data_IF_126962820538
#
_entry.id   IF_126962820538
#
_cell.length_a   1.000
_cell.length_b   1.000
_cell.length_c   1.000
_cell.angle_alpha   90.00
_cell.angle_beta   90.00
_cell.angle_gamma   90.00
#
_symmetry.space_group_name_H-M   'P 1'
#
loop_
_entity.id
_entity.type
_entity.pdbx_description
1 polymer ?
#
# COMPACT_ATOMS: atom_id res chain seq x y z
N UNK A 1 35.13 -4.82 -9.21
CA UNK A 1 33.96 -5.35 -9.63
C UNK A 1 33.64 -5.48 -10.75
N UNK A 2 33.87 -4.54 -12.06
CA UNK A 2 34.02 -4.30 -13.28
C UNK A 2 34.56 -5.89 -14.11
N UNK A 3 35.73 -6.04 -13.16
CA UNK A 3 36.51 -7.69 -13.96
C UNK A 3 35.72 -9.03 -13.64
N UNK A 4 35.09 -8.78 -11.80
CA UNK A 4 34.03 -10.09 -11.71
C UNK A 4 32.99 -10.06 -12.38
N UNK A 5 32.37 -8.48 -12.80
CA UNK A 5 30.95 -9.38 -13.32
C UNK A 5 31.28 -9.77 -14.99
N UNK A 6 32.93 -9.72 -15.70
CA UNK A 6 33.13 -9.90 -17.09
C UNK A 6 33.44 -11.32 -17.12
N UNK A 7 33.87 -11.67 -15.83
CA UNK A 7 34.44 -13.48 -15.39
C UNK A 7 32.97 -13.63 -15.30
N UNK A 8 31.71 -13.09 -15.03
CA UNK A 8 30.67 -13.92 -14.21
C UNK A 8 29.70 -14.16 -15.81
N UNK A 9 29.93 -12.94 -16.85
CA UNK A 9 29.33 -12.95 -17.66
C UNK A 9 30.38 -14.18 -18.66
N UNK A 10 31.52 -14.47 -18.82
CA UNK A 10 32.30 -15.27 -19.33
C UNK A 10 31.89 -16.72 -18.34
N UNK A 11 31.18 -17.15 -17.42
CA UNK A 11 31.12 -18.02 -17.10
C UNK A 11 29.86 -18.68 -17.41
N UNK A 12 28.76 -17.89 -17.89
CA UNK A 12 27.36 -17.89 -18.27
C UNK A 12 27.31 -18.54 -19.57
N UNK A 13 28.04 -17.88 -21.02
CA UNK A 13 28.69 -18.36 -21.72
C UNK A 13 28.98 -19.90 -22.04
N UNK A 14 29.17 -20.73 -20.69
CA UNK A 14 29.47 -21.71 -20.47
C UNK A 14 28.51 -22.75 -19.61
N UNK A 15 27.69 -21.88 -19.51
CA UNK A 15 26.83 -22.36 -18.63
C UNK A 15 27.02 -22.69 -16.97
N UNK A 16 27.60 -22.36 -16.31
CA UNK A 16 28.72 -22.07 -15.29
C UNK A 16 27.68 -21.01 -14.59
N UNK A 17 27.33 -20.74 -13.27
CA UNK A 17 26.42 -19.69 -12.51
C UNK A 17 27.52 -18.53 -12.45
N UNK A 18 26.99 -17.29 -12.63
CA UNK A 18 27.87 -16.10 -12.04
C UNK A 18 28.36 -16.27 -10.77
N UNK A 19 29.64 -15.46 -10.60
CA UNK A 19 29.79 -15.39 -8.69
C UNK A 19 29.54 -14.28 -8.46
N UNK A 20 27.89 -14.06 -7.78
CA UNK A 20 27.50 -13.03 -7.00
C UNK A 20 27.46 -13.54 -5.74
N UNK A 21 27.29 -12.35 -4.65
CA UNK A 21 26.85 -13.23 -3.15
C UNK A 21 25.45 -13.68 -3.33
N UNK A 22 25.45 -14.32 -2.53
CA UNK A 22 24.36 -15.43 -2.07
C UNK A 22 24.26 -15.16 -0.71
N UNK A 23 24.01 -14.49 0.45
CA UNK A 23 23.92 -14.45 1.49
C UNK A 23 23.66 -12.42 1.98
N UNK A 24 24.20 -11.73 1.06
CA UNK A 24 23.61 -10.59 0.97
C UNK A 24 23.19 -9.81 0.10
N UNK A 25 21.69 -9.51 -0.18
CA UNK A 25 20.92 -8.70 -0.69
C UNK A 25 21.83 -7.54 -1.75
N UNK A 26 21.74 -6.60 -0.54
CA UNK A 26 22.59 -5.16 -1.12
C UNK A 26 24.11 -5.53 -1.88
N UNK A 27 24.39 -6.36 -1.46
CA UNK A 27 26.11 -6.66 -2.35
C UNK A 27 25.78 -7.56 -3.37
N UNK A 28 24.45 -8.60 -3.22
CA UNK A 28 24.21 -9.23 -4.84
C UNK A 28 23.63 -8.09 -5.67
N UNK A 29 22.63 -7.18 -5.37
CA UNK A 29 22.34 -6.06 -5.88
C UNK A 29 23.10 -5.71 -6.51
N UNK A 30 24.03 -4.76 -6.33
CA UNK A 30 25.44 -3.65 -6.80
C UNK A 30 25.91 -4.81 -7.73
N UNK A 31 26.27 -6.18 -7.67
CA UNK A 31 26.84 -6.99 -8.40
C UNK A 31 26.05 -7.66 -9.82
N UNK A 32 24.56 -7.52 -9.25
CA UNK A 32 23.63 -7.66 -10.50
C UNK A 32 23.55 -6.64 -11.58
N UNK A 33 23.30 -5.16 -11.26
CA UNK A 33 23.53 -3.90 -11.72
C UNK A 33 25.14 -4.04 -12.89
N UNK A 34 25.81 -4.13 -12.08
CA UNK A 34 27.85 -4.40 -13.13
C UNK A 34 27.37 -5.20 -14.14
N UNK A 35 26.91 -6.83 -13.56
CA UNK A 35 26.42 -7.50 -14.53
C UNK A 35 25.48 -7.71 -15.43
N UNK A 36 24.34 -7.02 -15.66
CA UNK A 36 23.32 -6.71 -16.17
C UNK A 36 24.30 -5.38 -17.34
N UNK A 37 24.89 -4.35 -16.50
CA UNK A 37 25.35 -3.42 -18.07
C UNK A 37 26.20 -4.17 -18.53
N UNK A 38 27.16 -5.16 -18.38
CA UNK A 38 28.05 -5.67 -18.92
C UNK A 38 27.26 -6.56 -19.77
N UNK A 39 26.37 -7.08 -19.59
CA UNK A 39 25.81 -8.52 -20.51
C UNK A 39 25.07 -7.39 -21.64
N UNK A 40 24.69 -6.28 -20.96
CA UNK A 40 23.94 -5.46 -22.35
C UNK A 40 24.67 -4.84 -23.46
N UNK A 41 26.28 -4.36 -23.04
CA UNK A 41 27.00 -4.22 -23.30
C UNK A 41 27.32 -5.20 -25.33
N UNK A 42 27.26 -7.06 -24.83
CA UNK A 42 27.12 -7.79 -25.45
C UNK A 42 26.27 -8.40 -26.45
N UNK A 43 24.71 -7.90 -25.82
CA UNK A 43 23.63 -8.48 -25.94
C UNK A 43 23.40 -9.94 -25.45
N UNK A 44 23.91 -10.06 -23.88
CA UNK A 44 23.82 -11.46 -23.19
C UNK A 44 22.99 -11.59 -22.46
N UNK A 45 21.96 -10.41 -22.10
CA UNK A 45 21.16 -10.21 -21.08
C UNK A 45 20.06 -11.47 -21.26
N UNK A 46 19.96 -12.51 -21.90
CA UNK A 46 19.11 -14.18 -21.90
C UNK A 46 19.78 -14.88 -21.31
N UNK A 47 21.33 -14.66 -21.21
CA UNK A 47 22.16 -15.68 -20.49
C UNK A 47 22.08 -15.72 -19.04
N UNK A 48 22.27 -14.44 -18.72
CA UNK A 48 21.97 -14.20 -17.45
C UNK A 48 20.75 -14.30 -16.79
N UNK A 49 19.56 -13.59 -17.55
CA UNK A 49 18.42 -13.74 -16.54
C UNK A 49 18.13 -15.25 -15.80
N UNK A 50 18.23 -16.19 -16.19
CA UNK A 50 17.66 -17.23 -15.19
C UNK A 50 18.44 -17.82 -14.13
N UNK A 51 19.89 -17.09 -14.30
CA UNK A 51 20.93 -17.51 -13.01
C UNK A 51 20.64 -16.19 -12.30
N UNK A 52 20.58 -15.01 -12.73
CA UNK A 52 19.97 -13.74 -11.62
C UNK A 52 18.57 -14.15 -11.12
N UNK A 53 17.58 -14.50 -11.67
CA UNK A 53 16.32 -14.95 -11.18
C UNK A 53 16.47 -16.08 -10.22
N UNK A 54 17.33 -16.73 -10.55
CA UNK A 54 17.62 -18.11 -9.61
C UNK A 54 18.33 -17.78 -8.40
N UNK A 55 19.40 -16.69 -8.61
CA UNK A 55 19.89 -16.23 -7.12
C UNK A 55 19.08 -15.12 -6.49
N UNK A 56 18.19 -14.14 -7.12
CA UNK A 56 17.38 -13.42 -6.33
C UNK A 56 16.40 -13.77 -5.71
N UNK A 57 15.67 -15.36 -5.78
CA UNK A 57 14.30 -15.87 -5.71
C UNK A 57 14.80 -16.61 -4.39
N UNK A 58 16.22 -16.93 -4.03
CA UNK A 58 16.87 -17.62 -2.93
C UNK A 58 16.77 -16.66 -1.61
N UNK A 59 16.91 -15.16 -1.87
CA UNK A 59 16.14 -14.47 -0.94
C UNK A 59 15.27 -14.49 0.17
N UNK A 60 14.53 -14.82 -0.59
CA UNK A 60 12.58 -14.99 -0.42
C UNK A 60 12.57 -13.44 0.52
N UNK A 61 11.83 -13.29 1.60
CA UNK A 61 11.57 -11.90 2.28
C UNK A 61 12.46 -11.19 1.91
N UNK A 62 13.70 -11.11 2.57
CA UNK A 62 15.35 -10.54 2.66
C UNK A 62 15.14 -9.86 0.70
N UNK A 63 14.48 -10.44 -0.08
CA UNK A 63 14.53 -9.62 -1.04
C UNK A 63 13.47 -8.68 -1.19
N UNK A 64 12.46 -9.03 -0.86
CA UNK A 64 10.91 -7.98 -0.92
C UNK A 64 11.68 -6.70 0.17
N UNK A 65 12.09 -7.01 1.30
CA UNK A 65 12.32 -6.02 1.97
C UNK A 65 13.20 -5.10 1.42
N UNK A 66 13.95 -5.49 0.77
CA UNK A 66 14.97 -4.62 0.36
C UNK A 66 14.36 -4.13 -1.17
N UNK A 67 13.49 -4.01 -1.61
CA UNK A 67 12.66 -3.47 -2.82
C UNK A 67 11.78 -2.42 -2.06
N UNK A 68 11.03 -3.00 -1.04
CA UNK A 68 10.67 -1.95 -0.48
C UNK A 68 11.30 -0.83 0.12
N UNK A 69 12.72 -1.45 0.39
CA UNK A 69 13.69 -0.02 0.95
C UNK A 69 14.25 0.79 -0.46
N UNK A 70 14.51 0.54 -1.97
CA UNK A 70 14.03 1.39 -2.81
C UNK A 70 13.57 0.73 -4.38
N UNK A 71 12.76 0.99 -4.32
CA UNK A 71 11.46 0.21 -5.41
C UNK A 71 12.07 0.33 -6.54
N UNK A 72 12.30 1.67 -6.61
CA UNK A 72 12.99 2.04 -7.97
C UNK A 72 13.91 1.66 -8.50
N UNK A 73 15.06 1.76 -7.60
CA UNK A 73 16.22 0.69 -8.06
C UNK A 73 15.96 -0.93 -8.54
N UNK A 74 15.21 -1.22 -7.91
CA UNK A 74 14.56 -3.29 -8.28
C UNK A 74 13.60 -2.47 -9.46
N UNK A 75 13.21 -1.83 -9.36
CA UNK A 75 12.06 -1.81 -11.11
C UNK A 75 13.08 -1.65 -12.07
N UNK A 76 13.98 -0.65 -11.75
CA UNK A 76 14.91 -0.99 -13.01
C UNK A 76 15.66 -2.34 -13.70
N UNK A 77 16.05 -3.09 -12.33
CA UNK A 77 17.06 -3.90 -12.75
C UNK A 77 15.73 -5.28 -12.71
N UNK A 78 14.83 -5.37 -12.36
CA UNK A 78 13.55 -6.28 -12.78
C UNK A 78 12.83 -6.10 -14.33
N UNK A 79 13.11 -4.82 -15.19
CA UNK A 79 12.50 -4.90 -16.87
C UNK A 79 14.19 -5.44 -17.64
N UNK A 80 15.34 -5.53 -16.61
CA UNK A 80 16.39 -6.02 -17.66
C UNK A 80 16.27 -7.55 -17.56
N UNK A 81 16.05 -7.54 -16.53
CA UNK A 81 15.95 -9.06 -16.00
C UNK A 81 14.75 -9.85 -16.48
N UNK A 82 13.51 -9.17 -16.75
CA UNK A 82 12.11 -9.32 -17.25
C UNK A 82 11.57 -10.27 -16.15
N UNK A 83 11.41 -9.82 -14.88
CA UNK A 83 11.66 -10.43 -13.56
C UNK A 83 9.63 -9.92 -13.16
N UNK A 84 8.78 -10.65 -13.64
CA UNK A 84 7.30 -10.25 -13.48
C UNK A 84 7.38 -10.02 -11.73
N UNK A 85 7.73 -10.97 -11.23
CA UNK A 85 7.57 -10.91 -9.38
C UNK A 85 8.16 -9.41 -8.82
N UNK A 86 9.26 -9.27 -9.25
CA UNK A 86 10.63 -8.21 -8.74
C UNK A 86 9.67 -6.91 -9.24
N UNK A 87 9.07 -7.03 -10.01
CA UNK A 87 8.66 -5.69 -11.13
C UNK A 87 7.28 -5.34 -10.39
N UNK A 88 6.24 -6.60 -10.43
CA UNK A 88 5.04 -6.15 -9.46
C UNK A 88 5.33 -5.32 -8.67
N UNK A 89 5.92 -6.50 -7.07
CA UNK A 89 6.25 -5.93 -6.04
C UNK A 89 6.71 -3.87 -5.85
N UNK A 90 7.92 -4.22 -6.94
CA UNK A 90 8.36 -2.42 -7.14
C UNK A 90 7.19 -1.21 -7.32
N UNK A 91 6.62 -1.70 -8.14
CA UNK A 91 5.69 -0.99 -8.97
C UNK A 91 4.16 -0.75 -7.89
N UNK A 92 4.34 -1.91 -7.05
CA UNK A 92 2.66 -1.63 -6.25
C UNK A 92 3.47 -0.37 -5.36
N UNK A 93 4.62 -0.41 -4.90
CA UNK A 93 5.12 0.04 -3.99
C UNK A 93 5.30 1.84 -4.45
N UNK A 94 5.59 1.57 -5.99
CA UNK A 94 5.60 2.76 -5.93
C UNK A 94 4.14 3.71 -6.44
N UNK A 95 3.06 2.94 -6.92
CA UNK A 95 2.06 3.50 -7.04
C UNK A 95 1.28 3.61 -6.17
N UNK A 96 0.99 3.42 -5.01
CA UNK A 96 0.87 3.37 -3.57
C UNK A 96 1.03 4.55 -2.83
N UNK A 97 2.35 4.91 -2.68
CA UNK A 97 3.76 6.00 -2.33
C UNK A 97 3.21 6.89 -3.48
N UNK A 98 2.92 7.44 -4.73
CA UNK A 98 2.96 8.60 -5.64
C UNK A 98 1.96 9.57 -5.15
N UNK A 99 2.14 10.77 -4.81
CA UNK A 99 3.37 12.12 -5.22
C UNK A 99 4.76 11.63 -4.35
N UNK A 100 4.32 10.65 -3.05
CA UNK A 100 5.96 10.83 -2.59
C UNK A 100 6.62 10.02 -2.68
N UNK A 101 7.96 10.31 -2.38
CA UNK A 101 9.35 9.51 -2.77
C UNK A 101 10.25 9.25 -2.08
N UNK A 102 9.98 8.66 -0.47
CA UNK A 102 11.19 8.62 0.21
C UNK A 102 12.85 8.51 -0.10
N UNK A 103 12.67 7.43 -1.65
CA UNK A 103 13.61 6.39 -1.83
C UNK A 103 14.94 6.99 -2.25
N UNK A 104 15.93 6.77 -2.27
CA UNK A 104 17.04 7.39 -2.08
C UNK A 104 17.29 7.30 -4.14
N UNK A 105 16.83 6.34 -4.55
CA UNK A 105 17.14 6.48 -6.45
C UNK A 105 15.79 7.16 -6.90
N UNK A 106 16.14 8.61 -7.34
CA UNK A 106 15.61 9.65 -7.78
C UNK A 106 14.66 8.89 -9.01
N UNK A 107 13.09 10.22 -9.27
CA UNK A 107 12.15 10.08 -9.74
C UNK A 107 12.91 9.58 -11.50
N UNK A 108 13.74 11.03 -11.71
CA UNK A 108 14.73 11.09 -12.75
C UNK A 108 14.94 9.21 -13.62
N UNK A 109 15.60 8.69 -12.46
CA UNK A 109 15.93 7.24 -13.40
C UNK A 109 15.17 6.24 -13.91
N UNK A 110 13.59 6.57 -13.60
CA UNK A 110 12.74 5.75 -14.13
C UNK A 110 12.27 6.30 -15.80
N UNK A 111 12.13 5.41 -16.45
CA UNK A 111 11.72 5.43 -18.02
C UNK A 111 10.49 6.26 -17.74
N UNK A 112 10.66 7.08 -19.21
CA UNK A 112 9.18 8.26 -18.96
C UNK A 112 7.90 7.06 -18.88
N UNK A 113 7.95 5.81 -20.28
CA UNK A 113 6.79 5.13 -20.05
C UNK A 113 5.92 4.65 -18.51
N UNK A 114 7.22 4.35 -17.83
CA UNK A 114 6.95 3.89 -16.49
C UNK A 114 6.71 4.52 -15.47
N UNK A 115 6.80 5.95 -15.62
CA UNK A 115 6.62 6.89 -15.09
C UNK A 115 5.16 7.47 -15.02
N UNK A 116 4.72 7.10 -16.73
CA UNK A 116 3.52 7.80 -16.58
C UNK A 116 2.38 6.76 -16.91
N UNK A 117 2.76 4.97 -16.39
CA UNK A 117 2.06 4.54 -16.13
C UNK A 117 1.53 4.67 -14.39
N UNK A 118 2.78 4.79 -13.96
CA UNK A 118 2.99 4.50 -12.15
C UNK A 118 1.73 5.61 -11.83
N UNK A 119 2.11 7.12 -12.54
CA UNK A 119 1.28 8.32 -12.16
C UNK A 119 -0.53 8.08 -12.71
N UNK A 120 -0.63 6.92 -13.68
CA UNK A 120 -2.01 6.40 -14.25
C UNK A 120 -2.69 5.53 -12.92
N UNK A 121 -1.69 4.45 -12.88
CA UNK A 121 -2.63 3.85 -11.72
C UNK A 121 -2.56 4.33 -10.25
N UNK A 122 -1.64 5.54 -9.88
CA UNK A 122 -2.06 6.29 -8.94
C UNK A 122 -2.81 6.99 -8.85
N UNK A 123 -3.40 7.76 -9.69
CA UNK A 123 -4.67 7.99 -10.39
C UNK A 123 -6.13 7.33 -9.91
N UNK A 124 -5.95 6.44 -10.56
CA UNK A 124 -7.01 5.18 -10.15
C UNK A 124 -7.18 5.09 -8.40
N UNK A 125 -6.23 4.58 -8.16
CA UNK A 125 -6.20 4.85 -6.84
C UNK A 125 -6.97 5.49 -5.87
N UNK A 126 -6.61 6.91 -5.87
CA UNK A 126 -6.60 8.47 -5.49
C UNK A 126 -8.68 8.24 -5.86
N UNK A 127 -8.53 7.75 -7.43
CA UNK A 127 -10.75 7.85 -7.22
C UNK A 127 -11.44 6.78 -6.81
N UNK A 128 -10.57 5.96 -6.52
CA UNK A 128 -11.29 4.61 -5.56
C UNK A 128 -11.01 5.01 -4.14
N UNK A 129 -10.44 5.60 -3.80
CA UNK A 129 -10.30 6.15 -1.52
C UNK A 129 -11.43 7.47 -2.14
N UNK A 130 -11.48 8.10 -3.17
CA UNK A 130 -12.49 8.79 -2.94
C UNK A 130 -14.02 8.62 -2.75
N UNK A 131 -14.08 7.01 -3.88
CA UNK A 131 -15.20 6.76 -3.42
C UNK A 131 -15.79 5.79 -1.95
N UNK A 132 -14.58 5.44 -1.69
CA UNK A 132 -14.35 4.89 -0.03
C UNK A 132 -14.42 5.97 0.70
N UNK A 133 -13.91 6.74 0.67
CA UNK A 133 -14.10 7.84 2.15
C UNK A 133 -15.57 8.96 1.50
N UNK A 134 -16.42 8.81 0.14
CA UNK A 134 -17.80 9.43 0.44
C UNK A 134 -18.66 8.22 1.10
N UNK A 135 -18.59 6.90 0.84
CA UNK A 135 -19.93 6.27 1.41
C UNK A 135 -19.29 5.55 2.71
N UNK A 136 -17.99 5.87 3.10
CA UNK A 136 -18.02 5.98 4.52
C UNK A 136 -18.91 6.84 5.06
N UNK A 137 -18.67 8.19 5.18
CA UNK A 137 -18.76 9.78 5.33
C UNK A 137 -19.98 9.93 5.32
N UNK A 138 -20.92 9.23 4.22
CA UNK A 138 -22.48 9.07 4.12
C UNK A 138 -22.71 7.91 4.93
N UNK A 139 -22.28 6.99 5.70
CA UNK A 139 -22.69 6.13 6.64
C UNK A 139 -23.67 6.37 7.63
N UNK A 140 -24.53 6.08 8.36
CA UNK A 140 -25.51 6.35 8.73
C UNK A 140 -26.60 5.18 8.93
N UNK A 141 -27.40 5.59 10.52
CA UNK A 141 -28.19 4.43 10.70
C UNK A 141 -29.37 4.29 10.23
N UNK A 142 -29.75 3.21 9.95
CA UNK A 142 -31.55 3.04 9.22
C UNK A 142 -32.57 2.85 10.33
N UNK A 143 -33.59 3.62 10.95
CA UNK A 143 -34.73 3.07 11.37
C UNK A 143 -35.46 1.86 11.24
N UNK A 144 -36.07 1.80 11.84
CA UNK A 144 -37.20 0.10 11.65
C UNK A 144 -38.14 1.08 10.00
N UNK A 145 -38.60 2.35 10.42
CA UNK A 145 -39.21 2.75 8.85
C UNK A 145 -38.57 2.84 7.58
N UNK A 146 -36.88 2.27 7.58
CA UNK A 146 -36.42 2.74 6.59
C UNK A 146 -35.96 3.82 5.84
N UNK A 147 -35.50 4.64 7.02
CA UNK A 147 -34.96 6.13 7.41
C UNK A 147 -33.68 5.79 7.73
N UNK A 148 -33.18 7.08 7.38
CA UNK A 148 -32.01 6.99 8.10
C UNK A 148 -32.22 8.21 9.24
N UNK A 149 -31.94 7.73 10.73
CA UNK A 149 -31.65 8.70 11.76
C UNK A 149 -31.32 10.01 11.83
N UNK A 150 -32.22 10.59 12.20
CA UNK A 150 -31.43 12.30 12.18
C UNK A 150 -32.09 12.45 13.92
N UNK A 151 -31.54 13.67 14.10
CA UNK A 151 -31.64 14.24 15.22
C UNK A 151 -32.78 14.79 15.78
N UNK A 152 -33.84 14.45 14.80
CA UNK A 152 -35.20 14.87 15.28
C UNK A 152 -35.60 13.23 15.57
N UNK A 153 -35.39 12.96 14.65
CA UNK A 153 -36.19 11.08 15.09
C UNK A 153 -35.38 10.42 15.73
N UNK A 154 -34.57 9.67 15.81
CA UNK A 154 -33.58 9.08 16.56
C UNK A 154 -32.34 9.87 17.04
N UNK A 155 -32.50 11.08 18.25
CA UNK A 155 -31.14 11.46 18.85
C UNK A 155 -30.53 10.30 19.23
N UNK A 156 -30.32 9.68 20.03
CA UNK A 156 -29.92 8.22 20.45
C UNK A 156 -28.74 7.35 19.31
N UNK A 157 -29.56 7.19 18.18
CA UNK A 157 -28.78 6.40 17.25
C UNK A 157 -28.14 7.32 16.14
N UNK A 158 -28.44 8.69 15.97
CA UNK A 158 -27.93 9.78 15.15
C UNK A 158 -26.52 10.13 16.03
N UNK A 159 -26.53 10.22 17.04
CA UNK A 159 -25.09 10.74 17.76
C UNK A 159 -24.00 9.50 17.55
N UNK A 160 -24.23 8.36 17.59
CA UNK A 160 -22.91 7.31 17.46
C UNK A 160 -22.67 8.19 15.60
N UNK A 161 -23.39 8.03 14.52
CA UNK A 161 -23.04 8.45 13.29
C UNK A 161 -22.58 9.51 13.08
N UNK A 162 -23.21 10.21 14.04
CA UNK A 162 -22.01 11.88 14.01
C UNK A 162 -20.80 11.67 14.17
N UNK A 163 -20.54 11.24 15.73
CA UNK A 163 -19.11 10.84 16.25
C UNK A 163 -18.59 9.91 15.08
N UNK A 164 -19.01 9.04 14.22
CA UNK A 164 -18.14 8.27 13.01
C UNK A 164 -17.88 9.24 12.26
N UNK A 165 -18.55 10.56 11.68
CA UNK A 165 -18.25 11.06 10.68
C UNK A 165 -16.87 11.93 10.85
N UNK A 166 -17.29 12.95 12.22
CA UNK A 166 -15.93 13.72 12.54
C UNK A 166 -14.85 12.76 12.86
N UNK A 167 -14.97 11.65 14.03
CA UNK A 167 -13.61 10.73 13.68
C UNK A 167 -13.22 10.38 12.66
N UNK A 168 -13.81 9.74 11.78
CA UNK A 168 -13.13 9.25 9.76
C UNK A 168 -12.88 11.17 9.57
N UNK A 169 -13.45 11.99 9.63
CA UNK A 169 -12.84 13.51 8.60
C UNK A 169 -11.78 13.49 9.10
N UNK A 170 -11.43 13.81 10.95
CA UNK A 170 -9.86 13.66 11.45
C UNK A 170 -8.97 12.80 11.48
N UNK A 171 -9.22 11.54 11.25
CA UNK A 171 -8.50 10.84 11.16
C UNK A 171 -7.93 10.38 9.35
N UNK A 172 -9.07 10.65 8.19
CA UNK A 172 -8.24 11.49 6.62
C UNK A 172 -7.52 12.45 6.81
N UNK A 173 -8.25 13.74 7.67
CA UNK A 173 -7.39 14.80 7.83
C UNK A 173 -5.83 14.66 8.16
N UNK A 174 -5.46 13.85 8.99
CA UNK A 174 -4.40 13.69 10.07
C UNK A 174 -3.42 12.45 8.88
N UNK A 175 -3.80 11.53 8.21
CA UNK A 175 -3.70 10.60 7.23
C UNK A 175 -3.07 11.26 6.08
N UNK A 176 -3.95 11.56 5.04
CA UNK A 176 -3.53 12.13 3.86
C UNK A 176 -3.41 13.16 3.45
N UNK A 177 -2.95 14.58 5.03
CA UNK A 177 -2.17 15.76 4.84
C UNK A 177 -1.32 16.06 5.33
N UNK A 178 -1.05 15.53 7.16
CA UNK A 178 0.13 15.69 7.73
C UNK A 178 0.67 17.11 7.76
N UNK A 179 -0.45 17.73 8.30
CA UNK A 179 0.03 19.37 8.75
C UNK A 179 0.40 20.77 7.20
N UNK A 180 0.12 19.95 6.27
CA UNK A 180 0.21 20.63 4.83
C UNK A 180 -0.88 20.23 4.07
N UNK A 181 -1.69 20.84 3.24
CA UNK A 181 -2.14 20.81 2.26
C UNK A 181 -2.10 20.02 1.17
N UNK A 182 -1.09 19.56 0.78
CA UNK A 182 -0.76 18.71 -0.03
C UNK A 182 -0.75 17.04 0.14
N UNK A 183 -1.25 16.30 -0.51
CA UNK A 183 -1.72 15.18 -0.40
C UNK A 183 -0.60 14.11 0.00
N UNK A 184 -0.83 13.27 0.66
CA UNK A 184 0.44 12.23 1.26
C UNK A 184 0.02 11.14 1.36
N UNK A 185 -0.22 10.03 0.28
CA UNK A 185 -0.65 9.10 0.37
C UNK A 185 0.01 8.32 1.22
N UNK A 186 1.41 8.19 2.32
CA UNK A 186 2.02 7.41 2.91
C UNK A 186 1.25 6.97 3.92
N UNK A 187 0.18 7.35 4.56
CA UNK A 187 -1.02 6.80 5.82
C UNK A 187 -2.13 6.38 5.69
N UNK A 188 -2.60 6.64 4.34
CA UNK A 188 -4.27 6.10 4.02
C UNK A 188 -4.89 4.76 4.38
N UNK A 189 -3.60 4.39 3.15
CA UNK A 189 -3.76 2.50 3.97
C UNK A 189 -4.03 2.19 5.31
N UNK A 190 -3.07 2.59 5.94
CA UNK A 190 -2.77 2.26 7.32
C UNK A 190 -4.27 2.76 8.43
N UNK A 191 -4.93 3.87 7.83
CA UNK A 191 -6.15 4.15 8.52
C UNK A 191 -7.22 3.06 7.61
N UNK A 192 -7.45 3.06 6.74
CA UNK A 192 -8.43 1.91 5.92
C UNK A 192 -7.97 0.75 6.46
N UNK A 193 -6.83 -0.06 6.73
CA UNK A 193 -6.42 -1.08 7.14
C UNK A 193 -7.65 -1.12 8.64
N UNK A 194 -6.87 -0.06 9.54
CA UNK A 194 -7.71 0.24 11.02
C UNK A 194 -9.26 -0.28 10.79
N UNK A 195 -9.69 0.57 9.96
CA UNK A 195 -11.46 0.37 9.68
C UNK A 195 -11.51 -0.99 9.27
N UNK A 196 -10.93 -1.45 8.55
CA UNK A 196 -11.06 -2.94 8.04
C UNK A 196 -11.28 -4.00 9.32
N UNK A 197 -9.71 -3.54 10.71
CA UNK A 197 -10.33 -4.28 11.29
C UNK A 197 -11.12 -4.70 12.43
N UNK A 198 -11.95 -3.79 12.65
CA UNK A 198 -12.91 -3.17 13.11
C UNK A 198 -13.56 -2.87 14.81
N UNK A 199 -13.94 -3.31 15.66
CA UNK A 199 -13.67 -3.63 16.94
C UNK A 199 -13.36 -2.61 17.46
N UNK A 200 -12.78 -2.34 18.66
CA UNK A 200 -11.91 -1.29 19.70
C UNK A 200 -10.76 -0.42 18.74
N UNK A 201 -10.59 -1.09 17.41
CA UNK A 201 -9.44 -0.41 16.85
C UNK A 201 -9.65 0.82 16.89
N UNK A 202 -11.06 1.42 16.75
CA UNK A 202 -11.08 2.61 16.63
C UNK A 202 -12.69 2.72 17.33
N UNK A 203 -13.04 4.01 17.80
CA UNK A 203 -14.02 4.46 18.52
C UNK A 203 -14.56 3.27 19.18
N UNK A 204 -13.94 2.81 20.65
CA UNK A 204 -13.80 2.11 21.53
C UNK A 204 -15.04 2.36 22.38
N UNK A 205 -16.17 1.19 22.80
CA UNK A 205 -17.34 1.37 23.13
C UNK A 205 -17.62 2.57 24.29
N UNK A 206 -16.40 2.14 25.17
CA UNK A 206 -16.13 2.83 26.95
C UNK A 206 -16.02 4.20 26.50
N UNK A 207 -15.04 4.13 25.32
CA UNK A 207 -14.74 5.67 25.34
C UNK A 207 -15.92 6.65 24.63
N UNK A 208 -16.46 6.36 23.95
CA UNK A 208 -17.61 6.65 22.96
C UNK A 208 -18.93 6.95 24.49
N UNK A 209 -19.18 6.15 25.26
CA UNK A 209 -20.58 6.31 25.95
C UNK A 209 -19.77 7.39 27.25
N UNK A 210 -18.23 7.29 27.82
CA UNK A 210 -17.88 8.32 28.89
C UNK A 210 -18.44 9.71 27.94
N UNK A 211 -17.98 9.94 26.38
CA UNK A 211 -17.96 11.13 25.80
C UNK A 211 -19.06 11.15 25.88
N UNK A 212 -20.09 10.47 25.89
CA UNK A 212 -21.77 10.71 25.58
C UNK A 212 -22.26 11.40 27.04
N UNK A 213 -21.96 10.70 27.85
CA UNK A 213 -22.68 10.52 29.38
C UNK A 213 -22.27 12.12 29.70
N UNK A 214 -20.54 12.80 29.16
CA UNK A 214 -20.31 14.07 30.17
C UNK A 214 -20.64 14.95 29.03
N UNK A 215 -20.51 14.83 28.27
CA UNK A 215 -21.10 15.95 26.84
C UNK A 215 -22.63 16.39 26.22
N UNK A 216 -23.13 15.53 26.40
CA UNK A 216 -24.76 15.65 26.02
C UNK A 216 -25.04 15.24 27.19
N UNK A 217 -25.84 16.34 27.72
CA UNK A 217 -26.53 16.50 28.82
C UNK A 217 -27.93 16.66 28.71
N UNK A 218 -28.74 15.37 28.46
CA UNK A 218 -29.85 15.15 28.21
C UNK A 218 -30.18 14.01 29.62
N UNK A 219 -31.29 14.11 30.25
CA UNK A 219 -31.77 13.47 31.44
C UNK A 219 -32.63 12.50 31.24
N UNK A 220 -33.02 12.01 29.77
CA UNK A 220 -33.74 10.99 29.35
C UNK A 220 -33.13 10.12 28.52
N UNK A 221 -31.97 10.25 28.46
CA UNK A 221 -30.67 9.60 27.03
C UNK A 221 -30.21 8.17 27.79
N UNK A 222 -30.18 6.81 27.49
CA UNK A 222 -29.80 5.89 28.35
C UNK A 222 -29.00 5.17 27.39
N UNK A 223 -28.76 5.38 26.75
CA UNK A 223 -27.23 4.80 25.29
C UNK A 223 -27.73 3.67 24.81
N UNK A 224 -28.55 2.58 25.65
CA UNK A 224 -28.89 1.26 25.88
C UNK A 224 -28.62 0.39 24.12
N UNK A 225 -29.30 1.11 22.87
CA UNK A 225 -28.80 0.22 21.94
C UNK A 225 -27.65 0.79 21.07
N UNK A 226 -26.65 1.85 22.12
CA UNK A 226 -25.31 2.37 21.22
C UNK A 226 -24.39 1.55 21.02
N UNK A 227 -24.38 -0.07 21.81
CA UNK A 227 -23.42 -0.71 20.86
C UNK A 227 -23.48 -1.35 19.80
N UNK A 228 -24.72 -1.84 19.64
CA UNK A 228 -25.85 -2.29 18.38
C UNK A 228 -25.04 -0.89 17.01
N UNK A 229 -25.86 0.19 17.69
CA UNK A 229 -25.33 1.28 16.73
C UNK A 229 -23.94 1.50 16.42
N UNK A 230 -22.91 1.27 17.22
CA UNK A 230 -21.74 1.29 16.74
C UNK A 230 -21.05 0.48 15.81
N UNK A 231 -22.13 -1.00 16.21
CA UNK A 231 -21.69 -2.13 15.59
C UNK A 231 -21.92 -1.91 13.81
N UNK A 232 -23.54 -2.15 13.70
CA UNK A 232 -23.74 -1.62 12.50
C UNK A 232 -22.62 -0.67 11.74
N UNK A 233 -22.46 0.72 12.43
CA UNK A 233 -21.32 1.84 11.65
C UNK A 233 -20.05 0.91 11.25
N UNK A 234 -19.48 0.30 12.30
CA UNK A 234 -18.42 -0.50 11.69
C UNK A 234 -18.61 -1.64 10.88
N UNK A 235 -19.65 -2.61 10.92
CA UNK A 235 -19.73 -3.48 9.86
C UNK A 235 -20.11 -2.89 8.02
N UNK A 236 -20.54 -1.99 8.46
CA UNK A 236 -20.74 -1.18 7.23
C UNK A 236 -19.24 -0.70 6.74
N UNK A 237 -18.54 -0.04 7.39
CA UNK A 237 -17.65 0.83 7.11
C UNK A 237 -16.09 -0.34 7.43
N UNK A 238 -16.25 -1.57 7.59
CA UNK A 238 -15.30 -2.71 7.36
C UNK A 238 -15.28 -3.42 6.18
N UNK A 239 -16.99 -3.56 5.24
CA UNK A 239 -17.55 -3.81 4.14
C UNK A 239 -17.01 -3.08 3.12
N UNK A 240 -17.40 -1.91 3.43
CA UNK A 240 -16.47 -0.52 2.34
C UNK A 240 -15.30 -0.36 2.39
N UNK A 241 -14.42 -0.51 2.90
CA UNK A 241 -12.88 -0.62 2.84
C UNK A 241 -12.37 -1.90 2.24
N UNK A 242 -13.26 -3.19 2.13
CA UNK A 242 -12.26 -4.50 1.74
C UNK A 242 -11.65 -4.37 0.56
N UNK A 243 -12.10 -4.13 -0.15
CA UNK A 243 -11.50 -4.17 -1.87
C UNK A 243 -10.06 -3.13 -1.64
N UNK A 244 -10.07 -1.75 -0.71
CA UNK A 244 -9.21 -1.25 -1.14
C UNK A 244 -8.04 -1.24 0.05
N UNK A 245 -8.33 -2.36 1.18
CA UNK A 245 -7.50 -3.03 1.91
C UNK A 245 -6.70 -4.52 1.46
N UNK A 246 -7.15 -4.95 0.27
CA UNK A 246 -6.35 -5.86 0.06
C UNK A 246 -4.57 -5.81 -0.21
N UNK A 247 -4.01 -6.17 0.35
CA UNK A 247 -2.43 -6.06 0.16
C UNK A 247 -2.13 -7.82 -1.34
N UNK A 248 -1.36 -6.73 -2.47
CA UNK A 248 -0.80 -7.40 -3.41
C UNK A 248 0.56 -7.56 -3.27
N UNK A 249 1.27 -7.46 -2.50
CA UNK A 249 2.65 -7.06 -2.12
C UNK A 249 3.24 -8.78 -1.35
N UNK A 250 4.33 -9.21 -1.47
CA UNK A 250 4.21 -10.21 -0.73
C UNK A 250 5.28 -10.19 0.48
N UNK A 251 5.21 -8.70 0.68
CA UNK A 251 5.57 -8.99 2.31
C UNK A 251 4.52 -8.39 2.74
N UNK A 252 4.30 -9.03 4.54
CA UNK A 252 3.51 -8.53 5.25
C UNK A 252 3.71 -6.66 5.94
N UNK A 253 2.26 -5.98 5.49
CA UNK A 253 2.34 -4.60 5.57
C UNK A 253 2.92 -4.05 7.11
N UNK A 254 2.15 -4.94 8.21
CA UNK A 254 2.11 -4.25 9.59
C UNK A 254 3.59 -4.52 10.22
N UNK A 255 4.44 -5.82 9.84
CA UNK A 255 5.74 -5.95 10.11
C UNK A 255 6.97 -5.17 9.18
N UNK A 256 6.41 -4.80 8.11
CA UNK A 256 7.29 -4.22 7.42
C UNK A 256 6.27 -2.54 7.49
N UNK A 257 5.63 -1.71 8.17
CA UNK A 257 5.68 -0.74 8.45
C UNK A 257 5.18 0.00 7.24
N UNK A 258 4.49 -0.88 6.30
CA UNK A 258 3.80 0.15 5.14
C UNK A 258 2.45 0.15 5.37
N UNK A 259 2.35 1.63 5.20
CA UNK A 259 1.09 2.53 5.44
C UNK A 259 0.10 3.45 4.65
N UNK A 260 0.77 2.93 2.88
CA UNK A 260 -0.24 3.17 1.27
C UNK A 260 -0.69 1.68 1.03
N UNK A 261 -1.61 2.31 0.15
CA UNK A 261 -2.28 1.36 -0.45
C UNK A 261 -1.76 0.50 -1.17
N UNK A 262 -1.92 -1.14 -1.33
CA UNK A 262 -1.14 -1.91 -1.93
C UNK A 262 -1.76 -2.63 -2.97
N UNK A 263 -3.48 -2.30 -2.66
CA UNK A 263 -4.85 -2.91 -3.85
C UNK A 263 -4.18 -3.03 -5.47
N UNK A 264 -3.21 -2.27 -5.86
CA UNK A 264 -2.85 -1.97 -7.20
C UNK A 264 -2.81 -3.21 -8.01
N UNK A 265 -3.57 -3.09 -8.92
CA UNK A 265 -3.69 -4.28 -10.05
C UNK A 265 -1.93 -4.88 -10.84
N UNK A 266 -1.34 -5.23 -11.15
CA UNK A 266 -0.01 -5.45 -11.99
C UNK A 266 -0.19 -6.19 -13.08
N UNK A 267 -0.82 -6.15 -14.40
CA UNK A 267 -1.17 -7.49 -14.96
C UNK A 267 -0.05 -7.07 -16.68
N UNK A 268 0.30 -8.32 -16.99
CA UNK A 268 0.92 -8.40 -18.31
C UNK A 268 1.28 -7.39 -19.34
N UNK A 269 0.15 -6.68 -19.20
CA UNK A 269 -0.17 -5.76 -20.33
C UNK A 269 0.65 -4.17 -19.55
N UNK A 270 0.96 -4.44 -18.53
CA UNK A 270 1.67 -3.55 -17.66
C UNK A 270 3.53 -3.48 -17.80
N UNK A 271 3.49 -4.86 -18.14
CA UNK A 271 5.04 -4.72 -18.11
C UNK A 271 5.81 -4.61 -19.50
N UNK A 272 6.93 -3.67 -19.63
CA UNK A 272 7.59 -3.20 -20.64
C UNK A 272 8.25 -4.17 -21.71
N UNK A 273 8.14 -5.60 -21.47
CA UNK A 273 8.84 -6.33 -22.55
C UNK A 273 7.59 -7.53 -22.68
#
# INVERSE_FOLDING_TARGET
>A
DVVQAYRSLFRTFYNFPPQLSTTNVKRALGQCEILIKVAKEYGSLELIRPHLGNLLSQFREALFVSIKNDPARWLRVSVDLESPSIYTEALIHLVGSYPAWPWATPKSEIPGGIHKLIKTKAQHLVKLSALVERDLFLNSIEGADGKYVTMESDFEAWMPAQMFRDWFCREVRAAAFKNSDAPNPMRIGALYRRIRKGGDAYLPFDEVLKTLMLRVRNKTDSWTELADDLKMLKEYATKTVEDITKNKLLLDLEANTIGYLTCVDVTPADYPW
#
